data_IF_675458021623
#
_entry.id   IF_675458021623
#
_cell.length_a   1.000
_cell.length_b   1.000
_cell.length_c   1.000
_cell.angle_alpha   90.00
_cell.angle_beta   90.00
_cell.angle_gamma   90.00
#
_symmetry.space_group_name_H-M   'P 1'
#
loop_
_entity.id
_entity.type
_entity.pdbx_description
1 polymer ?
#
# COMPACT_ATOMS: atom_id res chain seq x y z
N UNK A 1 -7.96 -2.95 -20.86
CA UNK A 1 -6.51 -2.21 -20.10
C UNK A 1 -7.51 -2.51 -18.83
N UNK A 2 -5.92 -2.77 -18.17
CA UNK A 2 -6.28 -2.88 -16.65
C UNK A 2 -6.01 -1.53 -16.25
N UNK A 3 -6.15 -0.92 -15.80
CA UNK A 3 -5.69 0.45 -14.73
C UNK A 3 -4.92 0.25 -13.49
N UNK A 4 -3.96 1.52 -13.26
CA UNK A 4 -3.42 1.42 -12.18
C UNK A 4 -3.79 0.87 -10.88
N UNK A 5 -5.40 1.92 -10.98
CA UNK A 5 -5.99 1.52 -10.12
C UNK A 5 -6.26 0.05 -9.65
N UNK A 6 -6.83 -0.84 -10.59
CA UNK A 6 -7.55 -2.32 -10.10
C UNK A 6 -6.25 -2.95 -9.78
N UNK A 7 -4.84 -2.48 -10.25
CA UNK A 7 -3.47 -3.10 -10.09
C UNK A 7 -3.32 -2.77 -8.63
N UNK A 8 -3.52 -2.02 -7.86
CA UNK A 8 -3.33 -1.35 -6.66
C UNK A 8 -4.49 -2.15 -5.68
N UNK A 9 -5.75 -2.23 -5.98
CA UNK A 9 -7.18 -2.76 -5.44
C UNK A 9 -6.65 -4.50 -5.31
N UNK A 10 -6.63 -4.98 -5.86
CA UNK A 10 -5.82 -6.38 -6.28
C UNK A 10 -4.79 -6.68 -5.22
N UNK A 11 -3.47 -6.01 -5.36
CA UNK A 11 -2.22 -6.07 -4.60
C UNK A 11 -2.72 -5.87 -3.36
N UNK A 12 -3.34 -4.86 -2.92
CA UNK A 12 -3.94 -4.93 -1.83
C UNK A 12 -4.85 -5.55 -0.74
N UNK A 13 -5.81 -6.17 -1.81
CA UNK A 13 -6.62 -7.29 -1.29
C UNK A 13 -6.10 -8.98 -0.97
N UNK A 14 -4.80 -8.64 -2.03
CA UNK A 14 -4.09 -9.88 -1.30
C UNK A 14 -3.27 -9.71 -0.49
N UNK A 15 -2.88 -8.27 -0.12
CA UNK A 15 -2.03 -8.37 0.98
C UNK A 15 -2.73 -7.78 2.06
N UNK A 16 -3.66 -8.11 2.25
CA UNK A 16 -4.98 -7.85 3.46
C UNK A 16 -4.75 -6.51 3.99
N UNK A 17 -4.71 -5.31 2.43
CA UNK A 17 -5.05 -4.03 2.66
C UNK A 17 -6.37 -3.88 2.46
N UNK A 18 -6.98 -2.78 3.35
CA UNK A 18 -8.50 -2.06 3.04
C UNK A 18 -7.93 -0.89 2.11
N UNK A 19 -8.39 -0.89 1.27
CA UNK A 19 -8.27 0.52 -0.01
C UNK A 19 -9.25 1.05 0.23
N UNK A 20 -8.95 2.86 0.81
CA UNK A 20 -10.47 3.11 0.63
C UNK A 20 -9.97 4.59 -0.35
N UNK A 21 -10.60 4.97 -1.24
CA UNK A 21 -10.60 5.79 -2.43
C UNK A 21 -11.01 7.14 -1.56
N UNK A 22 -9.83 7.78 -1.73
CA UNK A 22 -9.85 9.00 -0.78
C UNK A 22 -10.58 10.39 -1.91
N UNK A 23 -10.09 10.45 -2.77
CA UNK A 23 -10.17 11.15 -3.99
C UNK A 23 -9.53 10.56 -5.18
N UNK A 24 -10.08 11.07 -6.84
CA UNK A 24 -9.33 10.50 -8.00
C UNK A 24 -7.89 10.71 -8.02
N UNK A 25 -7.13 9.99 -8.06
CA UNK A 25 -6.08 10.09 -8.31
C UNK A 25 -5.04 9.46 -6.94
N UNK A 26 -5.76 9.06 -5.70
CA UNK A 26 -5.61 8.99 -3.80
C UNK A 26 -6.49 7.93 -3.79
N UNK A 27 -5.56 6.72 -2.93
CA UNK A 27 -6.32 6.03 -2.30
C UNK A 27 -5.15 6.05 -1.05
N UNK A 28 -6.22 5.72 -0.13
CA UNK A 28 -5.25 5.06 1.39
C UNK A 28 -6.06 3.52 1.45
N UNK A 29 -4.62 3.15 1.57
CA UNK A 29 -4.18 1.99 2.02
C UNK A 29 -4.18 2.01 3.89
N UNK A 30 -5.14 0.59 4.46
CA UNK A 30 -4.89 0.35 6.12
C UNK A 30 -4.86 -0.78 6.10
N UNK A 31 -3.79 -0.84 6.78
CA UNK A 31 -3.43 -2.71 7.26
C UNK A 31 -3.22 -2.62 8.78
N UNK A 32 -4.85 -3.54 9.07
CA UNK A 32 -4.93 -3.45 10.80
C UNK A 32 -4.66 -4.55 11.00
N UNK A 33 -3.39 -5.02 12.22
CA UNK A 33 -2.45 -5.63 12.78
C UNK A 33 -2.80 -5.60 14.23
N UNK A 34 -2.94 -7.05 14.58
CA UNK A 34 -3.28 -7.66 15.84
C UNK A 34 -3.00 -5.94 17.09
N UNK A 35 -2.10 -5.84 17.30
CA UNK A 35 -1.37 -5.16 17.68
C UNK A 35 -0.99 -3.17 17.19
N UNK A 36 -0.84 -3.34 16.13
CA UNK A 36 -0.28 -2.11 15.50
C UNK A 36 -1.33 -1.87 14.41
N UNK A 37 -1.80 -0.64 13.61
CA UNK A 37 -2.01 -0.43 12.39
C UNK A 37 -1.63 0.36 11.75
N UNK A 38 -1.60 0.24 10.27
CA UNK A 38 -0.28 0.82 9.46
C UNK A 38 -0.90 1.55 7.85
N UNK A 39 -1.12 2.99 8.06
CA UNK A 39 -1.63 4.26 6.76
C UNK A 39 -0.70 4.34 5.97
N UNK A 40 -1.31 4.30 4.96
CA UNK A 40 -0.63 4.88 4.08
C UNK A 40 -1.70 5.34 2.59
N UNK A 41 -0.83 6.00 2.20
CA UNK A 41 -1.48 6.81 0.78
C UNK A 41 -0.78 6.82 -0.65
N UNK A 42 -1.50 6.08 -1.48
CA UNK A 42 -1.27 5.83 -2.46
C UNK A 42 -1.54 6.78 -4.01
N UNK A 43 -0.84 7.21 -3.97
CA UNK A 43 -1.51 8.75 -5.58
C UNK A 43 -0.71 7.59 -6.82
N UNK A 44 -1.84 7.60 -7.66
CA UNK A 44 -1.96 6.59 -8.37
C UNK A 44 -2.08 7.64 -9.89
N UNK A 45 -1.84 7.87 -11.32
CA UNK A 45 -2.30 8.55 -12.24
C UNK A 45 -2.04 7.44 -12.98
N UNK A 46 -2.05 7.68 -14.46
CA UNK A 46 -2.46 7.02 -15.66
C UNK A 46 -0.85 6.00 -15.77
N UNK A 47 0.33 6.36 -15.51
CA UNK A 47 1.31 6.01 -15.85
C UNK A 47 2.47 5.52 -14.28
N UNK A 48 1.88 6.38 -13.25
CA UNK A 48 2.92 6.02 -12.02
C UNK A 48 1.61 5.98 -11.19
N UNK A 49 2.95 5.23 -9.94
CA UNK A 49 1.96 5.55 -8.92
C UNK A 49 2.97 5.67 -7.62
N UNK A 50 2.73 6.15 -6.36
CA UNK A 50 3.65 6.58 -5.56
C UNK A 50 2.84 5.88 -4.26
N UNK A 51 3.92 5.48 -2.85
CA UNK A 51 3.11 5.25 -1.49
C UNK A 51 3.58 6.28 -1.02
N UNK A 52 2.92 6.42 0.16
CA UNK A 52 3.47 8.06 1.10
C UNK A 52 2.92 7.49 2.00
N UNK A 53 3.77 7.54 3.28
CA UNK A 53 3.54 7.06 4.58
C UNK A 53 2.84 7.79 5.64
N UNK A 54 1.60 7.77 5.99
CA UNK A 54 0.46 8.17 6.76
C UNK A 54 0.73 8.20 8.24
N UNK A 55 0.66 7.09 8.74
CA UNK A 55 0.60 7.28 10.03
C UNK A 55 0.98 5.16 10.84
N UNK A 56 1.47 5.16 11.30
CA UNK A 56 1.67 4.06 12.28
C UNK A 56 1.23 3.76 13.52
N UNK A 57 0.29 3.07 13.74
CA UNK A 57 -0.51 3.12 15.56
C UNK A 57 0.50 2.46 16.21
N UNK A 58 0.58 2.58 17.85
CA UNK A 58 1.07 1.65 18.36
C UNK A 58 2.32 1.55 18.41
N UNK A 59 3.36 3.22 18.54
CA UNK A 59 4.44 3.64 18.76
C UNK A 59 5.23 3.07 20.29
N UNK A 60 4.41 2.36 20.67
CA UNK A 60 5.15 1.26 22.30
C UNK A 60 6.32 0.10 22.16
N UNK A 61 7.07 -0.26 20.90
CA UNK A 61 7.72 -1.34 20.79
C UNK A 61 9.14 -0.68 20.65
N UNK A 62 10.09 -0.89 21.67
CA UNK A 62 11.31 -0.46 21.76
C UNK A 62 11.92 -0.43 20.22
N UNK A 63 12.34 0.69 19.75
CA UNK A 63 13.20 1.21 18.92
C UNK A 63 13.86 0.12 17.28
N UNK A 64 12.67 0.31 16.48
CA UNK A 64 12.94 0.19 14.83
C UNK A 64 12.51 -1.36 14.84
N UNK A 65 11.95 -2.04 15.75
CA UNK A 65 11.25 -3.81 14.75
C UNK A 65 9.91 -3.05 14.17
N UNK A 66 9.24 -2.27 14.51
CA UNK A 66 8.07 -1.90 13.78
C UNK A 66 8.41 -1.12 12.46
N UNK A 67 9.09 -0.04 12.63
CA UNK A 67 9.67 0.34 10.83
C UNK A 67 9.89 -0.94 9.64
N UNK A 68 10.89 -1.76 10.38
CA UNK A 68 11.05 -3.17 9.60
C UNK A 68 9.96 -3.23 9.02
N UNK A 69 8.89 -3.96 9.91
CA UNK A 69 7.61 -4.86 9.19
C UNK A 69 6.82 -3.75 8.44
N UNK A 70 7.08 -2.26 8.89
CA UNK A 70 6.27 -1.39 7.99
C UNK A 70 6.74 -1.47 6.67
N UNK A 71 8.18 -1.58 6.78
CA UNK A 71 8.60 -1.28 5.17
C UNK A 71 8.60 -2.58 4.38
N UNK A 72 8.79 -3.87 5.22
CA UNK A 72 8.79 -4.76 4.65
C UNK A 72 6.86 -4.83 3.72
N UNK A 73 6.04 -4.83 4.54
CA UNK A 73 5.22 -4.92 3.69
C UNK A 73 4.50 -4.11 3.09
N UNK A 74 5.29 -2.56 3.14
CA UNK A 74 4.75 -1.69 2.53
C UNK A 74 5.80 -2.12 0.75
N UNK A 75 7.07 -3.01 1.27
CA UNK A 75 7.84 -3.11 -0.22
C UNK A 75 6.92 -4.16 -0.74
N UNK A 76 6.48 -5.41 0.14
CA UNK A 76 5.69 -6.44 -0.56
C UNK A 76 4.47 -5.91 -1.33
N UNK A 77 3.41 -4.69 -1.35
CA UNK A 77 2.29 -4.17 -1.58
C UNK A 77 2.96 -3.65 -2.91
N UNK A 78 4.37 -2.91 -2.44
CA UNK A 78 4.99 -2.00 -4.29
C UNK A 78 5.34 -3.48 -5.16
N UNK A 79 6.20 -4.09 -4.79
CA UNK A 79 6.59 -5.68 -5.62
C UNK A 79 5.16 -6.07 -6.37
N UNK A 80 3.98 -5.90 -5.91
CA UNK A 80 3.26 -6.91 -6.22
C UNK A 80 1.99 -6.12 -6.73
N UNK A 81 2.27 -4.87 -6.86
CA UNK A 81 1.59 -3.68 -7.83
C UNK A 81 2.63 -3.33 -9.05
N UNK A 82 3.85 -3.47 -8.91
CA UNK A 82 4.86 -3.49 -10.07
C UNK A 82 4.79 -5.08 -10.74
N UNK A 83 4.45 -6.05 -10.09
CA UNK A 83 3.98 -7.44 -10.52
C UNK A 83 2.81 -7.35 -11.41
N UNK A 84 1.84 -7.00 -11.16
CA UNK A 84 0.46 -6.85 -11.66
C UNK A 84 0.70 -5.78 -12.72
N UNK A 85 1.35 -4.46 -13.21
CA UNK A 85 1.51 -3.30 -14.28
C UNK A 85 2.25 -3.86 -14.98
N UNK A 86 3.86 -4.79 -14.91
CA UNK A 86 4.22 -5.22 -16.02
C UNK A 86 3.56 -6.05 -16.53
N UNK A 87 2.58 -7.15 -15.66
CA UNK A 87 1.70 -8.06 -16.44
C UNK A 87 0.15 -7.98 -17.35
N UNK A 88 0.40 -5.88 -16.79
CA UNK A 88 -0.68 -5.20 -17.46
C UNK A 88 -0.47 -4.69 -19.10
N UNK A 89 1.28 -4.79 -19.42
CA UNK A 89 2.32 -4.46 -20.65
C UNK A 89 2.64 -2.63 -20.90
N UNK A 90 2.73 -2.34 -19.00
CA UNK A 90 2.96 -0.84 -18.68
C UNK A 90 4.39 -0.92 -18.56
#
# INVERSE_FOLDING_TARGET
MRSVEQAILEAAAEKRWTVDRVQPGLMRATQEWRTHTMTVNIRYDQNRYGIEHVATSNLKEQGGMVHRAYNSNVKALEDEIERRLYRAGY
#
